data_IF_952891191235
#
_entry.id   IF_952891191235
#
_cell.length_a   1.000
_cell.length_b   1.000
_cell.length_c   1.000
_cell.angle_alpha   90.00
_cell.angle_beta   90.00
_cell.angle_gamma   90.00
#
_symmetry.space_group_name_H-M   'P 1'
#
loop_
_entity.id
_entity.type
_entity.pdbx_description
1 polymer ?
#
# COMPACT_ATOMS: atom_id res chain seq x y z
N UNK A 1 -2.84 0.30 -25.80
CA UNK A 1 -1.99 -0.59 -25.07
C UNK A 1 -2.80 -0.84 -23.76
N UNK A 2 -2.90 -2.17 -22.88
CA UNK A 2 -3.39 -2.50 -21.92
C UNK A 2 -2.30 -2.54 -20.93
N UNK A 3 -2.79 -1.72 -20.22
CA UNK A 3 -1.87 -2.01 -18.49
C UNK A 3 -1.97 -3.40 -17.85
N UNK A 4 -0.52 -3.58 -17.79
CA UNK A 4 -0.74 -5.39 -16.85
C UNK A 4 -0.42 -4.78 -15.58
N UNK A 5 -0.99 -5.01 -14.47
CA UNK A 5 0.17 -5.05 -13.14
C UNK A 5 0.29 -6.12 -12.59
N UNK A 6 1.16 -6.89 -12.01
CA UNK A 6 2.01 -7.98 -11.34
C UNK A 6 1.67 -8.04 -9.85
N UNK A 7 0.75 -9.06 -9.84
CA UNK A 7 -0.12 -8.43 -7.96
C UNK A 7 -0.23 -9.61 -7.30
N UNK A 8 -0.49 -9.64 -5.92
CA UNK A 8 -0.57 -10.64 -5.23
C UNK A 8 -1.70 -9.75 -4.41
N UNK A 9 -3.08 -10.74 -4.16
CA UNK A 9 -4.13 -10.27 -3.26
C UNK A 9 -3.75 -9.70 -1.80
N UNK A 10 -2.81 -10.06 -1.23
CA UNK A 10 -2.86 -9.95 0.13
C UNK A 10 -1.41 -8.57 0.12
N UNK A 11 -1.15 -8.47 -0.70
CA UNK A 11 0.40 -7.54 -1.24
C UNK A 11 -0.30 -5.86 -0.53
N UNK A 12 0.70 -5.20 0.24
CA UNK A 12 -0.58 -3.88 0.63
C UNK A 12 0.53 -3.52 -0.14
N UNK A 13 1.41 -3.21 -0.59
CA UNK A 13 2.11 -2.68 -1.85
C UNK A 13 1.42 -2.64 -3.13
N UNK A 14 0.94 -3.73 -3.03
CA UNK A 14 -0.03 -3.88 -4.98
C UNK A 14 -1.44 -3.73 -4.28
N UNK A 15 -2.06 -3.13 -3.37
CA UNK A 15 -3.18 -2.72 -2.97
C UNK A 15 -2.93 -1.40 -3.01
N UNK A 16 -1.66 -0.68 -2.67
CA UNK A 16 -2.32 1.13 -3.19
C UNK A 16 -2.02 1.32 -4.53
N UNK A 17 -1.53 -0.01 -5.56
CA UNK A 17 -1.62 0.53 -7.22
C UNK A 17 -3.23 -0.06 -7.45
N UNK A 18 -3.61 -0.92 -6.89
CA UNK A 18 -4.82 -1.42 -7.33
C UNK A 18 -5.75 0.04 -6.95
N UNK A 19 -5.65 0.77 -6.03
CA UNK A 19 -6.67 1.49 -5.86
C UNK A 19 -6.38 2.81 -6.77
N UNK A 20 -4.47 3.03 -6.78
CA UNK A 20 -4.67 4.34 -7.87
C UNK A 20 -5.05 4.22 -9.14
N UNK A 21 -5.26 3.20 -9.53
CA UNK A 21 -5.46 2.87 -10.60
C UNK A 21 -7.01 2.93 -10.58
N UNK A 22 -7.73 2.11 -9.49
CA UNK A 22 -9.52 2.60 -9.82
C UNK A 22 -9.73 4.26 -9.74
N UNK A 23 -9.25 4.83 -8.54
CA UNK A 23 -9.28 6.48 -8.51
C UNK A 23 -9.05 6.90 -9.89
N UNK A 24 -8.17 6.60 -10.78
CA UNK A 24 -7.89 7.30 -11.96
C UNK A 24 -8.51 6.36 -13.00
N UNK A 25 -9.45 5.83 -13.08
CA UNK A 25 -10.36 5.18 -13.41
C UNK A 25 -9.90 4.08 -14.69
N UNK A 26 -8.45 3.68 -14.46
CA UNK A 26 -7.94 3.42 -15.48
C UNK A 26 -7.82 1.57 -15.76
N UNK A 27 -8.57 0.92 -16.83
CA UNK A 27 -8.20 -0.22 -17.05
C UNK A 27 -7.27 -0.97 -16.47
N UNK A 28 -6.73 -2.06 -16.39
CA UNK A 28 -5.65 -2.69 -16.07
C UNK A 28 -5.79 -4.16 -15.82
N UNK A 29 -5.12 -4.92 -16.80
CA UNK A 29 -5.02 -6.61 -16.66
C UNK A 29 -4.41 -7.54 -15.17
N UNK A 30 -4.90 -7.65 -14.17
CA UNK A 30 -4.04 -8.49 -13.12
C UNK A 30 -3.78 -9.75 -13.50
N UNK A 31 -2.16 -10.25 -13.34
CA UNK A 31 -1.39 -11.02 -13.41
C UNK A 31 -1.23 -11.63 -11.63
N UNK A 32 -1.56 -12.42 -11.45
CA UNK A 32 -1.10 -13.16 -10.00
C UNK A 32 0.10 -13.48 -9.94
N UNK A 33 1.03 -13.00 -8.92
CA UNK A 33 1.92 -13.58 -8.56
C UNK A 33 1.75 -14.28 -7.07
N UNK A 34 1.84 -15.37 -6.87
CA UNK A 34 1.77 -15.94 -5.75
C UNK A 34 2.57 -15.65 -4.69
N UNK A 35 2.82 -15.33 -3.39
CA UNK A 35 3.81 -15.02 -2.70
C UNK A 35 4.28 -16.23 -1.30
N UNK A 36 3.63 -17.29 -1.83
CA UNK A 36 3.55 -18.35 -0.64
C UNK A 36 3.64 -19.59 -1.77
N UNK A 37 3.39 -19.75 -2.73
CA UNK A 37 3.38 -21.52 -2.56
C UNK A 37 4.22 -21.54 -4.15
N UNK A 38 4.77 -22.86 -3.32
CA UNK A 38 6.20 -23.03 -3.87
C UNK A 38 7.20 -22.68 -4.11
N UNK A 39 7.28 -21.93 -2.12
CA UNK A 39 8.49 -21.05 -1.84
C UNK A 39 8.12 -19.68 -2.38
N UNK A 40 7.34 -19.31 -3.46
CA UNK A 40 7.43 -18.48 -3.83
C UNK A 40 7.20 -17.63 -5.21
N UNK A 41 6.12 -17.75 -5.77
CA UNK A 41 6.27 -17.30 -7.28
C UNK A 41 7.34 -16.18 -7.64
N UNK A 42 7.33 -15.21 -6.95
CA UNK A 42 8.05 -13.95 -6.80
C UNK A 42 9.49 -14.12 -7.48
N UNK A 43 10.05 -15.45 -7.02
CA UNK A 43 11.41 -16.05 -7.14
C UNK A 43 11.58 -16.83 -8.27
N UNK A 44 10.86 -17.03 -9.17
CA UNK A 44 10.62 -17.65 -10.00
C UNK A 44 11.65 -17.10 -11.97
N UNK A 45 12.24 -17.96 -11.92
CA UNK A 45 13.29 -17.43 -13.10
C UNK A 45 12.76 -16.25 -14.21
N UNK A 46 11.69 -16.41 -14.72
CA UNK A 46 10.35 -15.48 -15.78
C UNK A 46 10.16 -14.52 -14.53
N UNK A 47 10.05 -14.74 -13.77
CA UNK A 47 9.17 -13.23 -13.07
C UNK A 47 10.85 -12.54 -11.89
N UNK A 48 11.72 -12.84 -12.19
CA UNK A 48 12.83 -12.03 -11.60
C UNK A 48 13.26 -11.37 -13.14
N UNK A 49 13.48 -12.31 -14.34
CA UNK A 49 13.40 -11.47 -15.53
C UNK A 49 12.64 -10.07 -15.86
N UNK A 50 11.69 -9.93 -15.25
CA UNK A 50 10.64 -8.81 -15.21
C UNK A 50 10.88 -7.77 -14.34
N UNK A 51 11.04 -8.38 -12.67
CA UNK A 51 11.68 -7.59 -11.83
C UNK A 51 12.80 -8.61 -10.75
N UNK A 52 13.63 -8.28 -11.09
CA UNK A 52 14.89 -8.56 -10.33
C UNK A 52 14.97 -8.27 -8.72
N UNK A 53 14.01 -7.69 -8.66
CA UNK A 53 13.79 -7.36 -6.70
C UNK A 53 12.93 -8.47 -6.63
N UNK A 54 12.38 -9.64 -7.02
CA UNK A 54 11.35 -10.58 -6.64
C UNK A 54 9.98 -9.86 -5.92
N UNK A 55 9.83 -8.69 -6.10
CA UNK A 55 8.79 -8.52 -5.38
C UNK A 55 7.61 -7.48 -5.74
N UNK A 56 6.86 -7.72 -5.86
CA UNK A 56 5.19 -7.49 -5.95
C UNK A 56 4.82 -5.65 -5.73
N UNK A 57 3.94 -4.77 -6.16
CA UNK A 57 3.77 -4.73 -7.47
C UNK A 57 4.87 -4.80 -8.64
N UNK A 58 4.49 -4.64 -9.84
CA UNK A 58 5.72 -4.60 -10.83
C UNK A 58 4.23 -3.89 -11.84
N UNK A 59 3.97 -3.37 -12.57
CA UNK A 59 3.16 -2.36 -13.61
C UNK A 59 3.60 -2.28 -14.90
N UNK A 60 3.23 -2.89 -15.78
CA UNK A 60 3.42 -2.98 -17.69
C UNK A 60 2.69 -1.72 -18.08
N UNK A 61 3.36 -0.76 -18.63
CA UNK A 61 2.63 0.00 -19.27
C UNK A 61 3.32 0.62 -21.04
N UNK A 62 2.84 0.05 -21.67
CA UNK A 62 3.39 0.51 -22.95
C UNK A 62 4.35 -0.12 -23.51
N UNK A 63 5.13 -1.51 -22.60
CA UNK A 63 6.52 -2.15 -22.49
C UNK A 63 7.26 -1.68 -21.56
N UNK A 64 7.06 -0.20 -21.02
CA UNK A 64 7.82 0.17 -19.94
C UNK A 64 7.52 -0.88 -18.80
N UNK A 65 8.64 -1.08 -17.93
CA UNK A 65 8.17 -1.84 -16.75
C UNK A 65 8.89 -1.10 -15.64
N UNK A 66 7.24 -0.91 -14.81
CA UNK A 66 7.63 -0.11 -13.34
C UNK A 66 7.70 -0.98 -12.14
N UNK A 67 8.63 -0.66 -11.02
CA UNK A 67 8.72 -1.08 -10.08
C UNK A 67 8.74 -0.25 -8.94
N UNK A 68 8.11 -0.92 -7.49
CA UNK A 68 7.67 -0.22 -6.25
C UNK A 68 6.63 0.95 -6.40
N UNK A 69 5.83 0.50 -5.42
CA UNK A 69 4.69 1.22 -5.21
C UNK A 69 4.84 2.53 -4.97
N UNK A 70 5.82 3.47 -4.82
CA UNK A 70 5.48 4.69 -4.75
C UNK A 70 5.65 5.65 -6.27
N UNK A 71 7.02 4.61 -6.50
CA UNK A 71 7.50 5.10 -7.65
C UNK A 71 5.95 4.73 -9.23
N UNK A 72 5.42 3.72 -9.02
CA UNK A 72 3.85 3.40 -9.87
C UNK A 72 3.19 4.47 -9.47
N UNK A 73 2.74 5.08 -8.22
CA UNK A 73 1.80 6.09 -8.04
C UNK A 73 2.40 7.31 -8.30
N UNK A 74 3.15 7.53 -8.45
CA UNK A 74 3.73 8.87 -8.65
C UNK A 74 3.74 8.45 -10.48
N UNK A 75 4.67 7.52 -11.15
CA UNK A 75 4.24 7.81 -12.32
C UNK A 75 2.83 8.04 -12.58
N UNK A 76 1.87 7.18 -11.96
CA UNK A 76 0.69 7.33 -12.81
C UNK A 76 -0.39 8.59 -12.49
N UNK A 77 0.50 9.42 -11.17
CA UNK A 77 -0.02 10.88 -10.86
C UNK A 77 -0.12 11.73 -12.16
N UNK A 78 1.66 11.60 -12.55
CA UNK A 78 2.50 12.15 -13.97
C UNK A 78 1.60 11.72 -15.57
N UNK A 79 1.20 11.07 -15.42
CA UNK A 79 0.93 10.31 -17.10
C UNK A 79 -0.69 10.82 -16.71
N UNK A 80 -1.11 10.71 -16.02
CA UNK A 80 -2.59 10.78 -15.68
C UNK A 80 -3.42 11.01 -14.89
N UNK A 81 -3.09 12.59 -14.73
CA UNK A 81 -3.04 13.35 -14.22
C UNK A 81 -4.54 13.91 -13.22
N UNK A 82 -5.44 13.84 -14.04
CA UNK A 82 -6.99 13.80 -13.52
C UNK A 82 -7.48 11.87 -13.71
N UNK A 83 -8.31 12.07 -12.20
CA UNK A 83 -8.32 12.88 -10.78
C UNK A 83 -6.94 12.57 -9.97
N UNK A 84 -6.88 14.24 -9.81
CA UNK A 84 -5.20 14.39 -9.14
C UNK A 84 -5.55 13.47 -7.63
N UNK A 85 -4.35 12.78 -7.23
CA UNK A 85 -3.96 12.52 -5.99
C UNK A 85 -2.94 13.19 -5.40
N UNK A 86 -2.16 14.25 -5.78
CA UNK A 86 -1.79 15.28 -5.31
C UNK A 86 -2.68 16.92 -5.10
N UNK A 87 -2.09 17.60 -3.97
CA UNK A 87 -2.65 18.70 -4.25
C UNK A 87 -1.97 19.45 -5.04
N UNK A 88 -2.23 20.72 -5.38
CA UNK A 88 -1.20 21.82 -5.98
C UNK A 88 -0.22 22.45 -5.74
N UNK A 89 -0.25 23.03 -4.62
CA UNK A 89 0.21 23.57 -3.54
C UNK A 89 2.26 22.59 -3.50
N UNK A 90 3.17 23.51 -3.71
CA UNK A 90 4.27 22.75 -3.24
C UNK A 90 4.48 22.30 -2.17
N UNK A 91 3.82 22.72 -0.84
CA UNK A 91 4.08 22.63 0.58
C UNK A 91 3.46 21.52 0.84
N UNK A 92 2.13 21.42 0.41
CA UNK A 92 0.91 20.70 0.66
C UNK A 92 1.62 19.01 -0.03
N UNK A 93 2.15 19.16 -1.35
CA UNK A 93 2.80 18.30 -2.11
C UNK A 93 3.66 17.25 -1.40
N UNK A 94 4.62 18.29 -0.46
CA UNK A 94 5.68 17.86 0.39
C UNK A 94 4.77 16.75 1.71
N UNK A 95 4.32 17.48 2.35
CA UNK A 95 3.35 17.26 3.23
C UNK A 95 2.61 15.50 3.01
N UNK A 96 1.80 16.06 1.56
CA UNK A 96 1.55 14.26 1.10
C UNK A 96 2.58 13.27 1.02
N UNK A 97 3.41 13.73 0.42
CA UNK A 97 4.58 13.03 0.69
C UNK A 97 5.60 12.68 1.88
N UNK A 98 5.36 13.16 2.21
CA UNK A 98 6.57 12.83 3.96
C UNK A 98 5.09 11.72 4.46
N UNK A 99 3.98 11.72 4.44
CA UNK A 99 2.91 10.86 5.14
C UNK A 99 2.98 9.28 3.91
N UNK A 100 2.92 9.70 3.06
CA UNK A 100 3.52 8.37 2.57
C UNK A 100 4.80 7.93 2.31
N UNK A 101 5.88 8.39 2.80
CA UNK A 101 7.47 7.90 2.93
C UNK A 101 7.22 7.37 4.43
N UNK A 102 6.26 8.05 5.24
CA UNK A 102 6.37 7.30 6.73
C UNK A 102 6.30 6.01 6.57
N UNK A 103 4.92 5.32 5.67
CA UNK A 103 4.25 4.40 5.26
C UNK A 103 5.07 3.37 4.28
N UNK A 104 5.57 4.02 3.41
CA UNK A 104 6.27 3.11 2.82
C UNK A 104 7.83 2.87 3.05
N UNK A 105 8.63 3.74 3.58
CA UNK A 105 9.84 3.80 3.94
C UNK A 105 10.45 3.39 5.98
N UNK A 106 9.28 3.49 6.46
CA UNK A 106 9.93 3.20 8.06
C UNK A 106 9.05 2.52 8.77
N UNK A 107 7.27 2.02 7.99
CA UNK A 107 6.73 1.02 8.81
C UNK A 107 6.24 -0.22 7.51
N UNK A 108 6.01 -0.32 6.16
CA UNK A 108 5.79 -1.77 5.14
C UNK A 108 7.11 -2.05 5.80
N UNK A 109 8.76 -1.79 5.32
CA UNK A 109 9.37 -2.34 4.62
C UNK A 109 10.34 -2.94 6.20
N UNK A 110 9.79 -3.23 7.57
CA UNK A 110 10.10 -4.00 8.69
C UNK A 110 9.33 -4.59 8.53
N UNK A 111 7.67 -4.62 7.96
CA UNK A 111 7.41 -5.80 8.14
C UNK A 111 6.59 -6.53 7.08
N UNK A 112 7.90 -6.39 6.12
CA UNK A 112 7.52 -7.08 5.02
C UNK A 112 7.43 -8.63 5.18
N UNK A 113 6.70 -9.29 4.42
CA UNK A 113 6.86 -10.54 4.22
C UNK A 113 7.83 -11.46 4.53
N UNK A 114 9.71 -10.87 3.75
CA UNK A 114 10.71 -11.64 3.38
C UNK A 114 11.70 -11.02 4.83
N UNK A 115 11.50 -10.19 5.93
CA UNK A 115 11.71 -9.62 6.81
C UNK A 115 11.19 -10.23 7.66
N UNK A 116 9.71 -10.62 8.15
CA UNK A 116 9.11 -11.56 9.39
C UNK A 116 9.64 -13.02 8.61
N UNK A 117 9.62 -13.46 7.28
CA UNK A 117 10.36 -14.73 6.91
C UNK A 117 12.01 -15.23 7.88
N UNK A 118 12.54 -14.00 7.67
CA UNK A 118 13.83 -13.83 7.91
C UNK A 118 14.21 -13.84 10.06
N UNK A 119 13.59 -12.99 10.37
CA UNK A 119 13.22 -13.42 11.70
C UNK A 119 12.59 -14.51 12.15
N UNK A 120 12.06 -15.18 11.34
CA UNK A 120 11.14 -16.69 11.78
C UNK A 120 12.49 -17.35 12.10
N UNK A 121 12.96 -18.24 10.73
CA UNK A 121 13.69 -18.96 9.91
C UNK A 121 15.12 -18.73 10.54
N UNK A 122 15.51 -17.30 10.53
CA UNK A 122 16.98 -17.39 10.83
C UNK A 122 17.38 -17.04 12.53
N UNK A 123 16.31 -16.33 13.12
CA UNK A 123 16.48 -15.67 14.70
C UNK A 123 15.84 -16.37 15.19
N UNK A 124 14.78 -16.89 14.96
CA UNK A 124 14.07 -18.16 15.71
C UNK A 124 13.28 -17.14 16.68
N UNK A 125 12.90 -16.26 15.63
CA UNK A 125 11.69 -15.15 16.70
C UNK A 125 9.71 -15.32 16.08
N UNK A 126 9.71 -17.07 16.62
CA UNK A 126 8.35 -17.13 16.22
C UNK A 126 7.16 -16.48 17.10
N UNK A 127 7.29 -16.41 18.56
CA UNK A 127 6.44 -15.93 18.53
C UNK A 127 6.38 -13.85 18.71
N UNK A 128 7.70 -13.71 18.65
CA UNK A 128 7.50 -12.28 18.69
C UNK A 128 7.30 -11.38 17.10
N UNK A 129 7.03 -12.36 16.37
CA UNK A 129 6.21 -11.59 14.90
C UNK A 129 5.29 -11.16 15.16
N UNK A 130 4.19 -10.88 16.16
CA UNK A 130 3.28 -10.57 16.03
C UNK A 130 3.35 -9.16 17.29
N UNK A 131 4.41 -8.97 17.92
CA UNK A 131 5.19 -7.83 19.04
C UNK A 131 5.48 -7.03 17.97
N UNK A 132 6.50 -7.76 17.16
CA UNK A 132 7.29 -6.95 16.28
C UNK A 132 6.64 -5.66 14.95
N UNK A 133 5.41 -6.76 14.42
CA UNK A 133 4.87 -6.30 13.80
C UNK A 133 3.80 -4.81 14.29
N UNK A 134 3.01 -5.25 15.78
CA UNK A 134 2.53 -4.16 16.59
C UNK A 134 3.46 -2.83 16.51
N UNK A 135 4.46 -3.44 17.01
CA UNK A 135 5.46 -2.15 17.47
C UNK A 135 5.64 -1.31 16.64
N UNK A 136 5.93 -1.61 15.45
CA UNK A 136 6.44 -0.57 14.10
C UNK A 136 5.20 -0.19 13.60
N UNK A 137 4.23 -0.83 13.39
CA UNK A 137 2.63 -0.11 13.52
C UNK A 137 2.11 0.80 14.40
N UNK A 138 2.46 0.76 15.45
CA UNK A 138 2.38 1.82 16.44
C UNK A 138 2.70 2.97 17.03
N UNK A 139 4.16 3.04 16.41
CA UNK A 139 5.44 3.69 16.06
C UNK A 139 4.71 4.68 14.99
N UNK A 140 4.46 4.12 14.21
CA UNK A 140 4.26 4.59 12.87
C UNK A 140 2.94 5.77 12.90
N UNK A 141 1.59 5.00 13.19
CA UNK A 141 0.50 5.20 13.46
C UNK A 141 0.69 6.11 14.34
N UNK A 142 1.38 6.55 15.40
CA UNK A 142 1.24 7.92 16.26
C UNK A 142 2.03 9.14 15.89
N UNK A 143 3.05 8.84 15.56
CA UNK A 143 4.11 9.53 14.42
C UNK A 143 2.46 10.13 13.48
N UNK A 144 2.18 9.61 12.68
CA UNK A 144 0.97 10.53 11.62
C UNK A 144 -0.08 10.57 11.75
N UNK A 145 -0.90 9.93 13.00
CA UNK A 145 -1.94 10.53 13.88
C UNK A 145 -1.63 11.99 14.64
N UNK A 146 -0.54 12.37 15.04
CA UNK A 146 0.35 13.41 15.43
C UNK A 146 0.18 14.98 14.38
N UNK A 147 0.58 14.17 12.89
CA UNK A 147 0.95 14.91 12.17
C UNK A 147 -0.34 15.45 11.22
N UNK A 148 -1.20 14.13 11.21
CA UNK A 148 -2.78 14.98 10.66
C UNK A 148 -3.28 16.09 11.39
N UNK A 149 -3.36 15.52 12.78
CA UNK A 149 -3.77 16.80 14.03
C UNK A 149 -3.00 17.52 13.45
N UNK A 150 -1.98 17.94 13.27
CA UNK A 150 -0.92 19.07 13.47
C UNK A 150 -1.70 20.24 11.96
N UNK A 151 -2.26 19.36 11.10
CA UNK A 151 -2.27 19.80 9.76
C UNK A 151 -4.29 19.82 9.58
N UNK A 152 -4.80 20.10 10.85
CA UNK A 152 -6.17 20.25 11.12
C UNK A 152 -7.05 19.24 9.99
N UNK A 153 -6.68 17.82 10.12
CA UNK A 153 -7.12 16.62 9.17
C UNK A 153 -8.75 16.38 10.18
N UNK A 154 -9.73 16.76 8.90
CA UNK A 154 -10.39 16.48 9.30
C UNK A 154 -11.44 14.69 9.95
N UNK A 155 -10.45 14.25 9.00
CA UNK A 155 -10.62 13.00 9.02
C UNK A 155 -11.77 11.66 7.94
N UNK A 156 -11.64 12.79 7.12
CA UNK A 156 -12.51 12.44 5.43
C UNK A 156 -11.45 11.79 4.71
N UNK A 157 -10.12 12.71 5.11
CA UNK A 157 -8.97 11.95 3.87
C UNK A 157 -7.70 12.45 4.62
N UNK A 158 -6.64 12.36 4.25
CA UNK A 158 -5.25 12.80 5.14
C UNK A 158 -4.95 14.22 4.62
N UNK A 159 -5.31 14.61 3.34
CA UNK A 159 -5.79 16.56 3.29
C UNK A 159 -7.08 16.80 2.61
N UNK A 160 -7.83 17.78 3.01
CA UNK A 160 -9.21 17.91 2.28
C UNK A 160 -10.26 17.17 2.19
N UNK A 161 -10.83 16.99 1.16
CA UNK A 161 -12.36 16.26 1.60
C UNK A 161 -12.24 15.19 0.79
N UNK A 162 -11.52 14.20 -0.28
CA UNK A 162 -11.56 13.48 -1.18
C UNK A 162 -9.98 13.02 -1.06
N UNK A 163 -9.75 11.70 -1.79
CA UNK A 163 -8.95 11.05 -1.58
C UNK A 163 -7.82 11.12 -2.39
N UNK A 164 -6.58 11.30 -1.99
CA UNK A 164 -5.08 12.03 -2.04
C UNK A 164 -4.01 10.55 -1.98
N UNK A 165 -2.77 10.97 -2.41
CA UNK A 165 -1.75 9.66 -2.14
C UNK A 165 -1.66 9.16 -1.11
N UNK A 166 -1.59 10.08 -0.09
CA UNK A 166 -1.41 9.42 1.19
C UNK A 166 -2.64 8.41 1.52
N UNK A 167 -3.88 8.44 0.97
CA UNK A 167 -4.87 7.69 1.75
C UNK A 167 -4.72 6.30 1.08
N UNK A 168 -4.00 6.35 0.07
CA UNK A 168 -3.78 5.25 -1.19
C UNK A 168 -2.73 4.61 -0.19
N UNK A 169 -2.04 5.10 0.39
CA UNK A 169 -0.66 4.20 1.23
C UNK A 169 -1.35 3.85 2.78
N UNK A 170 -1.75 4.52 2.83
CA UNK A 170 -2.31 4.44 4.85
C UNK A 170 -3.70 3.76 4.90
N UNK A 171 -4.62 2.95 3.71
CA UNK A 171 -6.00 2.18 3.51
C UNK A 171 -5.39 0.74 3.51
N UNK A 172 -4.41 -0.19 2.62
CA UNK A 172 -3.21 -1.10 2.44
C UNK A 172 -2.72 -1.51 4.05
N UNK A 173 -2.30 -0.01 4.73
CA UNK A 173 -1.70 -0.13 6.16
C UNK A 173 -2.33 -0.49 7.15
N UNK A 174 -3.41 0.53 7.47
CA UNK A 174 -4.28 0.11 8.51
C UNK A 174 -5.09 -1.49 8.09
N UNK A 175 -5.65 -2.15 6.73
CA UNK A 175 -6.18 -3.06 6.57
C UNK A 175 -4.64 -3.95 6.98
N UNK A 176 -3.96 -4.27 7.12
CA UNK A 176 -2.47 -4.71 7.62
C UNK A 176 -2.72 -4.69 9.06
N UNK A 177 -2.63 -3.46 9.96
CA UNK A 177 -2.98 -3.63 11.34
C UNK A 177 -3.88 -4.40 11.43
N UNK A 178 -5.01 -4.11 11.50
CA UNK A 178 -6.63 -4.79 11.52
C UNK A 178 -6.52 -6.27 11.50
N UNK A 179 -5.45 -7.19 10.70
CA UNK A 179 -5.44 -8.39 10.24
C UNK A 179 -4.54 -8.70 11.16
N UNK A 180 -3.33 -8.11 11.52
CA UNK A 180 -2.25 -8.59 12.60
C UNK A 180 -3.49 -8.01 14.41
N UNK A 181 -4.40 -8.26 14.45
CA UNK A 181 -5.14 -7.05 15.55
C UNK A 181 -4.04 -6.31 15.91
N UNK A 182 -4.07 -5.19 15.94
CA UNK A 182 -3.25 -3.66 15.95
C UNK A 182 -4.01 -3.00 16.87
N UNK A 183 -3.76 -2.41 18.25
CA UNK A 183 -5.12 -1.65 18.73
C UNK A 183 -5.18 -0.88 18.08
N UNK A 184 -6.40 -0.11 17.58
CA UNK A 184 -6.50 1.64 16.54
C UNK A 184 -7.33 2.41 17.47
N UNK A 185 -7.71 2.03 18.43
CA UNK A 185 -8.14 2.83 19.42
C UNK A 185 -7.59 4.08 19.82
N UNK A 186 -6.30 4.00 20.02
CA UNK A 186 -5.42 5.32 20.07
C UNK A 186 -4.68 6.01 18.93
N UNK A 187 -5.77 5.65 17.59
CA UNK A 187 -5.50 6.56 16.50
C UNK A 187 -6.72 6.80 15.59
N UNK A 188 -7.66 7.69 16.47
CA UNK A 188 -8.82 8.48 15.62
C UNK A 188 -9.44 8.52 14.28
N UNK A 189 -8.27 9.45 13.75
CA UNK A 189 -8.13 10.29 12.88
C UNK A 189 -7.80 8.80 11.82
N UNK A 190 -6.63 8.41 11.61
CA UNK A 190 -6.32 7.00 10.90
C UNK A 190 -7.42 6.25 10.83
N UNK A 191 -8.55 5.44 11.82
CA UNK A 191 -9.30 4.82 11.92
C UNK A 191 -10.11 5.80 11.06
N UNK A 192 -11.07 6.74 11.30
CA UNK A 192 -11.72 7.33 10.37
C UNK A 192 -11.89 7.61 8.50
N UNK A 193 -10.54 7.99 8.63
CA UNK A 193 -9.70 8.05 7.49
C UNK A 193 -9.56 6.83 6.45
N UNK A 194 -9.41 5.68 7.27
CA UNK A 194 -9.55 4.27 6.65
C UNK A 194 -11.23 3.90 6.24
N UNK A 195 -12.07 4.34 7.25
CA UNK A 195 -13.18 3.88 7.42
C UNK A 195 -14.43 4.85 5.91
N UNK A 196 -13.83 6.20 6.04
CA UNK A 196 -14.27 7.15 4.94
C UNK A 196 -13.82 6.22 3.42
N UNK A 197 -12.65 5.75 3.34
CA UNK A 197 -12.32 5.50 2.22
C UNK A 197 -12.75 4.45 1.65
N UNK A 198 -12.98 3.23 2.65
CA UNK A 198 -13.41 2.32 2.52
C UNK A 198 -14.89 1.97 2.30
N UNK A 199 -15.98 3.16 1.82
CA UNK A 199 -16.66 3.39 1.44
C UNK A 199 -16.87 3.59 -0.12
N UNK A 200 -15.86 3.88 -0.30
CA UNK A 200 -15.45 4.48 -1.83
C UNK A 200 -15.32 3.37 -2.91
N UNK A 201 -16.06 2.67 -3.81
CA UNK A 201 -15.89 1.79 -4.97
C UNK A 201 -14.31 1.88 -5.25
N UNK A 202 -13.64 2.83 -5.87
CA UNK A 202 -12.27 2.67 -5.89
C UNK A 202 -11.53 1.74 -4.77
N UNK A 203 -11.16 1.86 -3.74
CA UNK A 203 -10.94 1.07 -2.62
C UNK A 203 -11.54 -0.02 -2.20
N UNK A 204 -12.77 -0.04 -2.33
CA UNK A 204 -13.83 -1.46 -2.11
C UNK A 204 -13.06 -2.52 -3.17
N UNK A 205 -13.33 -1.85 -4.41
CA UNK A 205 -12.95 -3.21 -5.10
C UNK A 205 -10.90 -3.52 -5.66
N UNK A 206 -10.61 -2.72 -4.55
CA UNK A 206 -8.93 -2.57 -4.36
C UNK A 206 -8.67 -3.99 -3.48
N UNK A 207 -9.41 -3.90 -2.62
CA UNK A 207 -9.52 -4.75 -1.21
C UNK A 207 -9.17 -6.11 -1.74
N UNK A 208 -8.15 -6.90 -0.55
CA UNK A 208 -7.55 -8.48 -0.67
C UNK A 208 -8.92 -9.34 -1.50
N UNK A 209 -9.96 -9.37 -0.46
CA UNK A 209 -11.18 -10.33 -0.93
C UNK A 209 -11.58 -10.03 -2.29
N UNK A 210 -11.10 -8.89 -2.64
CA UNK A 210 -12.34 -8.89 -3.77
C UNK A 210 -11.24 -8.84 -4.84
N UNK A 211 -10.30 -9.67 -4.61
CA UNK A 211 -9.23 -9.77 -6.04
C UNK A 211 -9.28 -10.73 -6.54
N UNK A 212 -9.24 -11.27 -8.12
CA UNK A 212 -9.31 -12.74 -8.34
C UNK A 212 -8.85 -13.87 -8.19
N UNK A 213 -7.76 -13.70 -7.91
CA UNK A 213 -6.53 -14.64 -6.76
C UNK A 213 -6.91 -14.14 -5.30
N UNK A 214 -7.75 -14.06 -4.74
CA UNK A 214 -8.31 -14.33 -3.21
C UNK A 214 -8.78 -15.61 -3.13
N UNK A 215 -8.06 -16.29 -2.13
CA UNK A 215 -8.48 -17.45 -1.42
C UNK A 215 -9.32 -17.17 -0.41
N UNK A 216 -10.33 -17.98 -0.72
CA UNK A 216 -11.52 -18.18 -0.15
C UNK A 216 -11.74 -18.98 1.33
#
# INVERSE_FOLDING_TARGET
MSIILYSYYRSSASFRVRIALNIKRIDYEIRSVHLLKGGGEQHSEDYLKINPQGLVPTLIDGGTVLTQSSAIVEYLEEVYPTPALLPKSAVDRAYMRSLVQLIACDIHPLNNLRVLQYLKETLNYDDAQHAWYGHWIQKGFSAMELLLEQHDCNGLSCLGNGPRMADVFLVPQVYNALRFNCPMHEFPLISRIYENCMQQSAFLNAAPENQPDAEK
#
